data_IF_646391390132
#
_entry.id   IF_646391390132
#
_cell.length_a   1.000
_cell.length_b   1.000
_cell.length_c   1.000
_cell.angle_alpha   90.00
_cell.angle_beta   90.00
_cell.angle_gamma   90.00
#
_symmetry.space_group_name_H-M   'P 1'
#
loop_
_entity.id
_entity.type
_entity.pdbx_description
1 polymer ?
#
# COMPACT_ATOMS: atom_id res chain seq x y z
N UNK A 1 42.97 7.03 -8.80
CA UNK A 1 42.31 8.06 -8.18
C UNK A 1 40.40 7.75 -9.38
N UNK A 2 40.56 7.96 -10.26
CA UNK A 2 39.21 8.69 -11.18
C UNK A 2 38.72 7.12 -11.49
N UNK A 3 39.22 5.97 -11.08
CA UNK A 3 38.75 4.71 -11.83
C UNK A 3 37.47 4.07 -10.43
N UNK A 4 38.19 4.64 -9.40
CA UNK A 4 37.27 4.49 -7.90
C UNK A 4 36.14 5.14 -8.02
N UNK A 5 36.39 6.36 -8.48
CA UNK A 5 35.03 7.20 -8.67
C UNK A 5 33.93 6.96 -9.82
N UNK A 6 34.40 6.04 -10.69
CA UNK A 6 33.36 5.58 -11.64
C UNK A 6 32.87 4.54 -10.90
N UNK A 7 33.21 3.66 -10.36
CA UNK A 7 33.19 2.46 -9.73
C UNK A 7 31.66 3.06 -8.34
N UNK A 8 32.57 3.43 -7.54
CA UNK A 8 31.16 4.49 -6.68
C UNK A 8 30.11 5.13 -7.45
N UNK A 9 29.74 5.53 -8.44
CA UNK A 9 29.11 6.35 -9.09
C UNK A 9 27.51 5.28 -9.84
N UNK A 10 28.45 3.78 -10.16
CA UNK A 10 27.73 2.81 -10.71
C UNK A 10 26.98 2.15 -9.28
N UNK A 11 27.52 1.84 -8.48
CA UNK A 11 26.43 1.35 -6.80
C UNK A 11 26.09 2.21 -6.19
N UNK A 12 25.70 3.78 -6.46
CA UNK A 12 24.80 4.59 -5.91
C UNK A 12 23.72 4.95 -6.93
N UNK A 13 23.46 4.09 -7.88
CA UNK A 13 22.36 4.85 -8.42
C UNK A 13 21.12 3.40 -8.84
N UNK A 14 21.72 2.77 -8.13
CA UNK A 14 20.61 1.44 -7.70
C UNK A 14 20.10 1.46 -6.29
N UNK A 15 20.05 2.60 -5.45
CA UNK A 15 19.50 2.67 -4.55
C UNK A 15 18.45 3.45 -4.10
N UNK A 16 18.30 4.26 -5.37
CA UNK A 16 17.75 5.81 -5.14
C UNK A 16 15.72 5.72 -6.11
N UNK A 17 15.61 4.45 -5.92
CA UNK A 17 13.97 3.69 -6.32
C UNK A 17 13.07 3.87 -5.11
N UNK A 18 12.40 5.31 -4.81
CA UNK A 18 10.96 5.08 -4.18
C UNK A 18 11.38 4.83 -3.01
N UNK A 19 11.42 6.43 -2.28
CA UNK A 19 10.67 6.30 -0.95
C UNK A 19 10.09 7.92 -1.11
N UNK A 20 9.28 8.24 -1.75
CA UNK A 20 7.77 9.18 -1.57
C UNK A 20 7.06 8.05 -1.02
N UNK A 21 7.01 7.96 0.25
CA UNK A 21 6.28 6.78 0.85
C UNK A 21 5.12 7.85 1.61
N UNK A 22 4.61 8.91 0.96
CA UNK A 22 3.21 9.68 1.36
C UNK A 22 2.48 8.53 2.67
N UNK A 23 2.47 9.61 3.80
CA UNK A 23 2.50 8.32 4.72
C UNK A 23 0.39 8.16 4.62
N UNK A 24 0.15 7.06 4.01
CA UNK A 24 -1.07 7.01 3.85
C UNK A 24 -1.27 6.22 5.37
N UNK A 25 -2.70 6.63 5.74
CA UNK A 25 -2.94 6.31 7.08
C UNK A 25 -3.59 4.83 6.54
N UNK A 26 -4.04 4.19 7.87
CA UNK A 26 -4.77 2.95 7.93
C UNK A 26 -5.84 2.80 6.85
N UNK A 27 -6.13 1.98 5.70
CA UNK A 27 -7.67 1.90 5.01
C UNK A 27 -8.70 1.68 5.87
N UNK A 28 -9.83 2.31 4.99
CA UNK A 28 -11.14 2.28 6.01
C UNK A 28 -11.85 2.19 4.95
N UNK A 29 -13.41 1.96 5.52
CA UNK A 29 -14.75 1.48 5.08
C UNK A 29 -15.33 2.81 4.55
N UNK A 30 -15.58 3.06 3.32
CA UNK A 30 -16.44 4.46 3.16
C UNK A 30 -17.17 4.18 1.74
N UNK A 31 -17.33 3.41 1.38
CA UNK A 31 -17.68 2.82 0.15
C UNK A 31 -18.95 2.58 0.40
N UNK A 32 -20.45 3.28 0.39
CA UNK A 32 -21.98 3.37 0.67
C UNK A 32 -22.36 1.79 0.01
N UNK A 33 -23.35 1.62 0.71
CA UNK A 33 -24.54 0.38 0.36
C UNK A 33 -24.65 -0.41 -1.24
N UNK A 34 -24.80 0.96 -2.05
CA UNK A 34 -25.00 0.80 -3.38
C UNK A 34 -23.90 -0.09 -4.19
N UNK A 35 -22.61 -0.26 -4.01
CA UNK A 35 -21.54 -0.89 -4.29
C UNK A 35 -20.86 -2.32 -3.54
N UNK A 36 -22.33 -2.61 -3.19
CA UNK A 36 -22.32 -3.90 -2.15
C UNK A 36 -20.75 -4.82 -2.14
N UNK A 37 -20.27 -5.28 -3.51
CA UNK A 37 -18.97 -6.04 -3.37
C UNK A 37 -17.66 -5.21 -3.45
N UNK A 38 -17.99 -3.78 -3.85
CA UNK A 38 -16.50 -2.86 -3.48
C UNK A 38 -16.28 -2.45 -2.06
N UNK A 39 -17.64 -2.53 -1.61
CA UNK A 39 -17.30 -2.28 0.12
C UNK A 39 -17.53 -3.38 0.88
N UNK A 40 -17.46 -4.61 0.50
CA UNK A 40 -17.25 -5.90 1.14
C UNK A 40 -15.61 -6.17 0.78
N UNK A 41 -14.99 -5.80 -0.43
CA UNK A 41 -13.64 -5.25 -0.63
C UNK A 41 -12.77 -4.53 0.20
N UNK A 42 -13.62 -3.19 0.62
CA UNK A 42 -12.45 -2.89 1.58
C UNK A 42 -13.20 -3.61 3.05
N UNK A 43 -14.23 -4.20 3.64
CA UNK A 43 -13.88 -4.70 4.76
C UNK A 43 -12.85 -5.88 4.80
N UNK A 44 -12.61 -6.50 3.74
CA UNK A 44 -11.43 -7.54 3.40
C UNK A 44 -10.13 -6.99 3.46
N UNK A 45 -10.04 -5.81 3.10
CA UNK A 45 -8.44 -5.35 2.71
C UNK A 45 -8.63 -4.21 4.37
N UNK A 46 -9.33 -3.89 5.01
CA UNK A 46 -9.24 -3.82 6.59
C UNK A 46 -8.59 -4.59 7.10
N UNK A 47 -9.59 -5.24 7.43
CA UNK A 47 -9.15 -6.93 8.12
C UNK A 47 -7.82 -7.71 7.69
N UNK A 48 -7.29 -7.77 6.42
CA UNK A 48 -6.14 -8.18 5.72
C UNK A 48 -5.04 -7.20 6.70
N UNK A 49 -5.26 -5.99 6.26
CA UNK A 49 -4.31 -4.51 6.82
C UNK A 49 -3.85 -5.02 8.43
N UNK A 50 -5.25 -5.23 9.60
CA UNK A 50 -4.97 -5.25 10.70
C UNK A 50 -3.97 -6.33 10.76
N UNK A 51 -4.74 -7.67 10.12
CA UNK A 51 -3.75 -9.13 10.78
C UNK A 51 -2.43 -9.06 10.14
N UNK A 52 -2.19 -8.16 9.11
CA UNK A 52 -0.40 -7.77 8.38
C UNK A 52 0.06 -6.78 9.89
N UNK A 53 -0.51 -6.22 10.29
CA UNK A 53 -0.06 -5.27 11.25
C UNK A 53 0.16 -6.21 12.76
N UNK A 54 -0.80 -7.01 13.03
CA UNK A 54 -0.52 -7.88 14.30
C UNK A 54 0.61 -8.72 14.20
N UNK A 55 0.62 -9.27 12.83
CA UNK A 55 1.57 -9.97 12.61
C UNK A 55 3.08 -9.45 12.40
N UNK A 56 3.27 -8.38 12.00
CA UNK A 56 4.52 -7.36 12.35
C UNK A 56 4.62 -7.08 13.57
N UNK A 57 3.79 -7.21 14.67
CA UNK A 57 4.23 -7.14 16.30
C UNK A 57 4.91 -8.55 16.51
N UNK A 58 3.43 -9.40 16.46
CA UNK A 58 4.11 -10.80 16.81
C UNK A 58 5.70 -11.23 16.76
N UNK A 59 6.02 -10.61 15.66
CA UNK A 59 7.34 -11.32 14.71
C UNK A 59 8.19 -9.95 14.98
N UNK A 60 8.10 -9.45 15.96
CA UNK A 60 8.93 -7.62 16.77
C UNK A 60 9.50 -6.74 15.00
N UNK A 61 9.24 -6.76 14.05
CA UNK A 61 8.98 -6.56 12.59
C UNK A 61 9.97 -7.18 11.89
N UNK A 62 10.42 -8.52 12.37
CA UNK A 62 11.47 -8.80 11.76
C UNK A 62 10.83 -9.81 10.23
N UNK A 63 10.11 -9.23 9.68
CA UNK A 63 9.28 -9.66 8.31
C UNK A 63 9.84 -9.25 6.96
N UNK A 64 10.81 -8.72 7.44
CA UNK A 64 12.15 -8.43 5.98
C UNK A 64 11.48 -7.10 5.67
N UNK A 65 10.63 -6.13 5.84
CA UNK A 65 9.69 -5.57 5.33
C UNK A 65 8.97 -5.69 4.82
N UNK A 66 8.36 -7.14 4.46
CA UNK A 66 7.36 -7.46 3.79
C UNK A 66 5.79 -7.16 4.44
N UNK A 67 5.95 -7.01 5.44
CA UNK A 67 4.55 -6.32 5.97
C UNK A 67 4.03 -5.22 6.13
N UNK A 68 5.30 -4.25 6.23
CA UNK A 68 4.95 -2.75 5.69
C UNK A 68 4.50 -2.68 4.46
N UNK A 69 5.04 -3.28 3.48
CA UNK A 69 4.82 -3.05 1.66
C UNK A 69 3.53 -3.68 1.74
N UNK A 70 3.25 -4.58 2.05
CA UNK A 70 1.76 -5.42 2.24
C UNK A 70 0.78 -4.40 2.64
N UNK A 71 0.71 -3.44 3.83
CA UNK A 71 0.50 -2.89 4.65
C UNK A 71 -0.28 -1.57 3.18
N UNK A 72 1.15 -0.98 2.70
CA UNK A 72 0.80 -0.16 1.62
C UNK A 72 0.41 -0.57 0.55
N UNK A 73 0.30 -1.53 -0.10
CA UNK A 73 -0.12 -2.34 -1.33
C UNK A 73 -1.89 -2.28 -0.77
N UNK A 74 -2.16 -3.05 0.28
CA UNK A 74 -3.62 -2.51 0.58
C UNK A 74 -4.19 -1.90 0.89
N UNK A 75 -3.67 -0.30 1.70
CA UNK A 75 -4.14 0.91 1.44
C UNK A 75 -3.60 1.22 -0.03
N UNK A 76 -2.89 1.26 -0.97
CA UNK A 76 -3.78 1.61 -2.51
C UNK A 76 -4.63 1.01 -3.02
N UNK A 77 -4.76 -0.34 -2.91
CA UNK A 77 -6.27 -1.28 -3.40
C UNK A 77 -7.36 -0.52 -2.66
N UNK A 78 -7.36 -0.18 -1.83
CA UNK A 78 -8.60 0.56 -0.81
C UNK A 78 -9.01 1.76 -1.31
N UNK A 79 -8.22 2.20 -1.58
CA UNK A 79 -8.09 3.71 -2.73
C UNK A 79 -8.65 3.68 -3.86
N UNK A 80 -7.81 2.60 -4.59
CA UNK A 80 -9.04 2.42 -5.86
C UNK A 80 -9.82 1.72 -6.18
N UNK A 81 -10.38 0.73 -5.01
CA UNK A 81 -11.93 0.71 -5.19
C UNK A 81 -12.70 1.83 -4.62
N UNK A 82 -12.15 2.60 -4.12
CA UNK A 82 -13.20 4.26 -3.62
C UNK A 82 -13.29 4.88 -5.21
N UNK A 83 -12.38 4.78 -5.76
CA UNK A 83 -12.15 5.69 -7.09
C UNK A 83 -13.05 4.71 -8.14
N UNK A 84 -12.61 3.44 -8.10
CA UNK A 84 -13.86 2.43 -8.89
C UNK A 84 -15.72 2.92 -8.53
N UNK A 85 -15.80 3.12 -7.22
CA UNK A 85 -16.86 3.33 -6.96
C UNK A 85 -17.63 4.94 -7.08
N UNK A 86 -16.29 5.65 -7.40
CA UNK A 86 -16.83 7.20 -7.97
C UNK A 86 -17.78 6.91 -9.21
N UNK A 87 -16.45 6.22 -9.73
CA UNK A 87 -16.78 6.30 -10.97
C UNK A 87 -18.02 5.80 -11.91
N UNK A 88 -18.48 4.72 -10.67
CA UNK A 88 -19.62 3.97 -10.76
C UNK A 88 -21.02 4.89 -10.54
N UNK A 89 -20.57 5.61 -9.39
CA UNK A 89 -21.73 6.94 -9.15
C UNK A 89 -22.08 7.65 -10.45
N UNK A 90 -20.83 8.16 -10.84
CA UNK A 90 -20.51 9.44 -11.73
C UNK A 90 -21.58 8.50 -12.99
N UNK A 91 -21.79 7.60 -13.47
CA UNK A 91 -22.78 6.75 -14.70
C UNK A 91 -23.70 6.67 -13.99
N UNK A 92 -24.00 6.52 -12.72
CA UNK A 92 -25.33 5.96 -12.27
C UNK A 92 -25.50 4.68 -12.24
N UNK A 93 -24.70 3.39 -11.70
CA UNK A 93 -24.11 2.50 -11.39
C UNK A 93 -24.24 1.85 -10.19
#
# INVERSE_FOLDING_TARGET
MKKAFLIGALLGAACTFGCATMAQGAPHVDIGNRHGNLRSAQEYIVQAWQLVSDAQFDNDSRLGGHAGRAKELLTEANEELRLAADVANEHGR
#
